data_IF_386384863988
#
_entry.id   IF_386384863988
#
_cell.length_a   1.000
_cell.length_b   1.000
_cell.length_c   1.000
_cell.angle_alpha   90.00
_cell.angle_beta   90.00
_cell.angle_gamma   90.00
#
_symmetry.space_group_name_H-M   'P 1'
#
loop_
_entity.id
_entity.type
_entity.pdbx_description
1 polymer ?
#
# COMPACT_ATOMS: atom_id res chain seq x y z
N UNK A 1 3.10 -70.75 -6.90
CA UNK A 1 4.22 -69.97 -7.56
C UNK A 1 4.15 -68.28 -6.86
N UNK A 2 4.81 -68.64 -5.46
CA UNK A 2 5.05 -67.09 -4.63
C UNK A 2 5.52 -65.93 -5.36
N UNK A 3 4.84 -65.13 -5.57
CA UNK A 3 4.95 -63.95 -6.32
C UNK A 3 6.31 -63.05 -5.24
N UNK A 4 7.37 -63.23 -5.24
CA UNK A 4 8.34 -62.00 -4.37
C UNK A 4 8.02 -60.53 -4.04
N UNK A 5 7.37 -60.13 -3.44
CA UNK A 5 7.04 -58.52 -3.50
C UNK A 5 8.67 -58.31 -3.21
N UNK A 6 9.19 -57.62 -4.56
CA UNK A 6 10.91 -56.51 -4.73
C UNK A 6 10.32 -55.33 -3.30
N UNK A 7 11.46 -55.56 -2.87
CA UNK A 7 11.66 -54.54 -2.04
C UNK A 7 11.08 -53.03 -2.20
N UNK A 8 11.45 -52.79 -3.18
CA UNK A 8 11.41 -51.40 -4.51
C UNK A 8 9.74 -51.09 -4.53
N UNK A 9 9.26 -52.11 -4.92
CA UNK A 9 7.55 -51.77 -4.82
C UNK A 9 7.30 -52.08 -3.31
N UNK A 10 7.26 -52.29 -2.28
CA UNK A 10 6.95 -52.30 -0.85
C UNK A 10 6.97 -51.28 -0.19
N UNK A 11 8.30 -50.31 -0.81
CA UNK A 11 8.91 -48.82 -0.44
C UNK A 11 7.90 -48.07 -1.62
N UNK A 12 7.65 -47.96 -2.73
CA UNK A 12 6.59 -47.53 -3.31
C UNK A 12 5.46 -46.92 -2.75
N UNK A 13 4.58 -48.37 -2.51
CA UNK A 13 3.52 -48.58 -2.30
C UNK A 13 3.21 -47.78 -0.32
N UNK A 14 4.49 -48.30 0.32
CA UNK A 14 4.57 -47.19 1.76
C UNK A 14 4.39 -45.54 1.83
N UNK A 15 5.37 -45.48 0.40
CA UNK A 15 5.30 -43.37 0.45
C UNK A 15 4.05 -43.02 -0.44
N UNK A 16 3.41 -43.79 -0.81
CA UNK A 16 1.63 -43.56 -1.54
C UNK A 16 0.78 -43.62 -0.63
N UNK A 17 1.23 -44.02 0.69
CA UNK A 17 0.23 -44.64 1.82
C UNK A 17 0.84 -43.62 2.73
N UNK A 18 1.59 -42.93 2.68
CA UNK A 18 2.02 -42.05 4.27
C UNK A 18 1.46 -40.57 3.18
N UNK A 19 1.69 -40.64 2.15
CA UNK A 19 1.01 -38.96 1.23
C UNK A 19 -0.01 -38.94 1.57
N UNK A 20 -1.30 -39.76 1.04
CA UNK A 20 -2.38 -39.74 1.46
C UNK A 20 -3.00 -39.12 2.70
N UNK A 21 -2.25 -40.18 4.00
CA UNK A 21 -2.49 -39.68 5.49
C UNK A 21 -2.42 -37.79 5.33
N UNK A 22 -0.93 -37.86 5.14
CA UNK A 22 -0.33 -36.75 5.46
C UNK A 22 -0.95 -35.44 5.17
N UNK A 23 -2.05 -35.55 3.82
CA UNK A 23 -3.08 -35.00 3.50
C UNK A 23 -4.65 -35.14 3.40
N UNK A 24 -4.56 -34.55 4.98
CA UNK A 24 -5.78 -34.52 5.62
C UNK A 24 -6.64 -33.41 5.05
N UNK A 25 -8.18 -33.17 4.88
CA UNK A 25 -8.68 -32.33 4.42
C UNK A 25 -8.41 -31.15 5.24
N UNK A 26 -7.30 -30.01 4.32
CA UNK A 26 -6.99 -28.28 4.45
C UNK A 26 -8.49 -28.15 4.91
N UNK A 27 -8.97 -28.12 5.83
CA UNK A 27 -10.64 -27.37 6.23
C UNK A 27 -10.32 -25.95 5.76
N UNK A 28 -10.91 -25.26 4.70
CA UNK A 28 -10.94 -24.49 4.24
C UNK A 28 -11.91 -23.54 5.32
N UNK A 29 -10.72 -22.70 6.36
CA UNK A 29 -11.33 -22.33 6.97
C UNK A 29 -12.29 -21.23 6.72
N UNK A 30 -13.51 -21.35 6.35
CA UNK A 30 -14.38 -20.21 6.10
C UNK A 30 -13.97 -19.26 7.02
N UNK A 31 -13.41 -17.97 6.24
CA UNK A 31 -12.94 -16.87 6.97
C UNK A 31 -14.84 -16.10 7.88
N UNK A 32 -14.78 -16.25 8.70
CA UNK A 32 -16.30 -15.78 9.40
C UNK A 32 -15.98 -13.77 9.17
N UNK A 33 -17.23 -13.84 8.43
CA UNK A 33 -17.56 -12.48 8.29
C UNK A 33 -17.42 -11.60 10.14
N UNK A 34 -16.63 -10.01 9.85
CA UNK A 34 -16.40 -9.79 10.61
C UNK A 34 -17.83 -9.73 11.72
N UNK A 35 -18.13 -9.47 12.58
CA UNK A 35 -19.32 -8.91 13.39
C UNK A 35 -19.99 -7.61 12.84
N UNK A 36 -21.32 -7.82 12.37
CA UNK A 36 -22.08 -6.29 11.99
C UNK A 36 -22.03 -5.73 12.91
N UNK A 37 -22.08 -4.51 13.28
CA UNK A 37 -22.17 -3.75 14.69
C UNK A 37 -22.78 -2.59 13.99
N UNK A 38 -23.89 -2.15 14.38
CA UNK A 38 -24.41 -1.08 13.69
C UNK A 38 -23.62 0.34 14.46
N UNK A 39 -23.05 0.08 15.57
CA UNK A 39 -22.64 1.51 16.45
C UNK A 39 -20.95 1.62 15.76
N UNK A 40 -20.57 0.63 15.18
CA UNK A 40 -19.30 0.75 14.71
C UNK A 40 -19.27 1.35 13.14
N UNK A 41 -20.35 1.02 12.40
CA UNK A 41 -20.87 1.45 11.31
C UNK A 41 -20.32 3.29 11.27
N UNK A 42 -21.75 3.71 12.41
CA UNK A 42 -21.89 4.74 12.55
C UNK A 42 -20.93 5.86 13.02
N UNK A 43 -19.97 4.95 13.60
CA UNK A 43 -18.40 5.56 13.93
C UNK A 43 -17.67 5.71 13.05
N UNK A 44 -17.53 4.42 12.02
CA UNK A 44 -16.82 4.80 10.80
C UNK A 44 -17.42 5.92 10.09
N UNK A 45 -18.58 6.41 9.68
CA UNK A 45 -19.28 6.96 8.93
C UNK A 45 -18.74 8.89 9.66
N UNK A 46 -19.15 8.82 10.76
CA UNK A 46 -19.09 10.19 11.65
C UNK A 46 -17.55 10.29 11.04
N UNK A 47 -16.25 9.12 11.42
CA UNK A 47 -15.20 9.57 11.03
C UNK A 47 -14.08 10.08 9.80
N UNK A 48 -15.22 9.11 8.98
CA UNK A 48 -15.26 9.79 7.47
C UNK A 48 -15.69 11.04 6.93
N UNK A 49 -17.02 11.44 7.48
CA UNK A 49 -17.36 12.58 6.99
C UNK A 49 -16.84 13.87 8.01
N UNK A 50 -16.01 13.37 9.08
CA UNK A 50 -14.91 14.45 9.54
C UNK A 50 -13.64 14.84 8.45
N UNK A 51 -12.88 14.01 8.52
CA UNK A 51 -12.24 13.32 7.47
C UNK A 51 -12.74 14.82 6.05
N UNK A 52 -13.28 14.35 5.63
CA UNK A 52 -13.86 14.68 4.24
C UNK A 52 -13.83 16.42 4.55
N UNK A 53 -14.87 16.69 5.39
CA UNK A 53 -15.03 18.31 5.42
C UNK A 53 -13.97 18.98 6.44
N UNK A 54 -12.77 18.53 6.85
CA UNK A 54 -11.27 18.89 7.03
C UNK A 54 -10.33 19.46 6.44
N UNK A 55 -10.84 18.81 4.98
CA UNK A 55 -9.98 19.02 3.78
C UNK A 55 -10.14 20.14 3.18
N UNK A 56 -8.46 21.04 3.17
CA UNK A 56 -7.86 21.76 2.91
C UNK A 56 -9.28 22.56 1.57
N UNK A 57 -9.04 23.53 1.12
CA UNK A 57 -9.56 23.87 -0.37
C UNK A 57 -8.62 23.55 -1.40
N UNK A 58 -7.54 23.01 -0.64
CA UNK A 58 -6.64 22.90 -1.89
C UNK A 58 -6.18 21.47 -1.97
N UNK A 59 -6.83 20.55 -1.16
CA UNK A 59 -7.09 19.02 -1.63
C UNK A 59 -6.39 18.54 -0.29
N UNK A 60 -5.58 18.62 0.41
CA UNK A 60 -4.85 18.28 1.65
C UNK A 60 -5.23 18.49 3.17
N UNK A 61 -4.36 17.79 3.69
CA UNK A 61 -4.65 17.82 5.19
C UNK A 61 -3.18 18.06 5.72
N UNK A 62 -3.25 18.59 7.14
CA UNK A 62 -1.78 18.78 7.94
C UNK A 62 -1.99 18.43 8.96
N UNK A 63 -0.47 18.06 9.63
CA UNK A 63 -0.90 18.03 11.03
C UNK A 63 0.80 18.30 11.06
N UNK A 64 1.15 19.91 11.71
CA UNK A 64 2.82 20.11 11.79
C UNK A 64 2.99 20.67 9.96
N UNK A 65 3.94 19.81 10.31
CA UNK A 65 4.73 20.18 8.96
C UNK A 65 4.74 18.73 8.04
N UNK A 66 3.52 17.83 8.21
CA UNK A 66 3.21 16.56 7.71
C UNK A 66 2.50 16.79 6.74
N UNK A 67 2.28 17.60 5.51
CA UNK A 67 1.28 17.69 4.67
C UNK A 67 0.79 16.44 3.92
N UNK A 68 2.26 15.93 2.87
CA UNK A 68 2.40 14.45 2.11
C UNK A 68 1.79 13.80 2.72
N UNK A 69 2.08 13.42 4.01
CA UNK A 69 1.74 11.71 4.85
C UNK A 69 0.33 12.19 5.41
N UNK A 70 -0.22 13.01 5.94
CA UNK A 70 -1.69 13.01 6.51
C UNK A 70 -2.49 13.24 5.39
N UNK A 71 -2.27 13.78 3.99
CA UNK A 71 -2.92 13.65 3.02
C UNK A 71 -3.13 12.11 2.51
N UNK A 72 -2.15 11.30 2.23
CA UNK A 72 -2.31 10.37 1.87
C UNK A 72 -2.89 9.14 2.72
N UNK A 73 -2.84 9.07 4.06
CA UNK A 73 -3.29 8.71 4.97
C UNK A 73 -5.20 9.22 5.09
N UNK A 74 -5.11 10.62 5.26
CA UNK A 74 -6.40 10.76 5.05
C UNK A 74 -7.56 10.06 3.86
N UNK A 75 -6.59 10.41 2.45
CA UNK A 75 -7.10 9.59 1.28
C UNK A 75 -7.14 8.62 1.10
N UNK A 76 -6.39 7.48 2.25
CA UNK A 76 -6.48 5.97 2.18
C UNK A 76 -7.66 5.59 3.06
N UNK A 77 -7.94 6.34 3.78
CA UNK A 77 -9.08 6.38 5.09
C UNK A 77 -10.37 6.80 4.04
N UNK A 78 -10.12 7.23 3.01
CA UNK A 78 -11.34 7.62 2.13
C UNK A 78 -11.92 6.38 1.15
N UNK A 79 -10.75 6.29 0.81
CA UNK A 79 -11.12 4.84 -0.35
C UNK A 79 -11.87 3.78 0.55
N UNK A 80 -10.78 3.41 1.85
CA UNK A 80 -11.28 1.93 2.65
C UNK A 80 -12.92 1.80 2.98
N UNK A 81 -13.42 3.43 2.19
CA UNK A 81 -15.00 3.51 2.62
C UNK A 81 -15.81 2.77 1.25
N UNK A 82 -14.87 2.47 0.32
CA UNK A 82 -15.68 2.10 -1.14
C UNK A 82 -15.76 2.93 -1.94
N UNK A 83 -15.13 3.96 -1.69
CA UNK A 83 -15.87 5.65 -2.73
C UNK A 83 -14.13 5.16 -3.59
N UNK A 84 -14.14 5.79 -4.51
CA UNK A 84 -13.14 5.68 -5.70
C UNK A 84 -12.61 7.30 -6.31
N UNK A 85 -11.83 7.62 -6.83
CA UNK A 85 -11.92 9.27 -7.71
C UNK A 85 -13.22 9.62 -8.54
N UNK A 86 -14.02 8.66 -8.79
CA UNK A 86 -15.16 8.94 -9.85
C UNK A 86 -16.60 8.26 -9.28
N UNK A 87 -16.51 8.04 -8.07
CA UNK A 87 -17.73 7.14 -7.18
C UNK A 87 -17.61 7.18 -5.89
N UNK A 88 -18.94 7.42 -5.08
CA UNK A 88 -19.25 7.39 -3.81
C UNK A 88 -19.35 8.63 -3.25
N UNK A 89 -19.83 8.97 -2.11
CA UNK A 89 -19.69 10.17 -1.34
C UNK A 89 -18.24 10.91 -1.32
N UNK A 90 -17.24 10.22 -1.28
CA UNK A 90 -15.90 10.50 -0.45
C UNK A 90 -15.30 10.95 -2.36
N UNK A 91 -15.92 10.84 -3.51
CA UNK A 91 -14.93 11.08 -4.90
C UNK A 91 -14.14 12.34 -4.85
N UNK A 92 -14.89 13.41 -4.85
CA UNK A 92 -14.12 14.82 -4.97
C UNK A 92 -12.98 15.16 -3.94
N UNK A 93 -13.15 14.85 -2.67
CA UNK A 93 -12.12 14.26 -1.61
C UNK A 93 -10.93 13.91 -2.51
N UNK A 94 -10.74 12.47 -2.67
CA UNK A 94 -10.51 11.38 -2.45
C UNK A 94 -9.52 11.94 -4.59
N UNK A 95 -10.34 12.53 -5.07
CA UNK A 95 -9.64 13.03 -6.61
C UNK A 95 -8.49 14.03 -5.76
N UNK A 96 -9.16 15.21 -5.27
CA UNK A 96 -8.28 16.26 -4.83
C UNK A 96 -7.10 16.37 -3.38
N UNK A 97 -7.50 14.88 -3.07
CA UNK A 97 -5.57 14.45 -2.95
C UNK A 97 -4.78 13.78 -3.44
N UNK A 98 -5.25 13.05 -4.64
CA UNK A 98 -4.56 12.26 -5.26
C UNK A 98 -3.95 13.77 -6.53
N UNK A 99 -4.91 14.57 -6.60
CA UNK A 99 -3.66 15.59 -7.04
C UNK A 99 -2.88 16.46 -6.35
N UNK A 100 -3.31 16.88 -5.55
CA UNK A 100 -2.49 16.99 -3.89
C UNK A 100 -1.18 16.83 -4.61
N UNK A 101 -1.10 15.04 -4.14
CA UNK A 101 -0.12 14.45 -3.61
C UNK A 101 1.08 14.25 -5.31
N UNK A 102 0.06 14.24 -6.61
CA UNK A 102 1.02 14.66 -7.57
C UNK A 102 1.71 15.40 -7.74
N UNK A 103 1.43 16.66 -7.15
CA UNK A 103 2.11 18.10 -7.10
C UNK A 103 3.06 18.23 -6.25
N UNK A 104 3.43 17.09 -5.65
CA UNK A 104 4.44 16.79 -4.58
C UNK A 104 5.48 15.72 -5.06
N UNK A 105 4.99 15.06 -6.26
CA UNK A 105 6.06 14.17 -6.78
C UNK A 105 6.90 15.73 -7.66
N UNK A 106 8.64 14.85 -7.27
CA UNK A 106 9.75 15.96 -7.34
C UNK A 106 10.20 15.00 -8.77
N UNK A 107 11.06 15.78 -9.87
CA UNK A 107 12.08 15.52 -10.83
C UNK A 107 13.04 14.02 -10.22
N UNK A 108 13.36 14.18 -9.23
CA UNK A 108 14.04 12.72 -8.11
C UNK A 108 13.19 11.95 -8.13
N UNK A 109 11.94 11.74 -8.67
CA UNK A 109 10.94 10.94 -7.50
C UNK A 109 10.92 10.84 -6.18
N UNK A 110 11.04 11.94 -5.95
CA UNK A 110 10.68 11.71 -4.20
C UNK A 110 9.19 12.71 -4.17
N UNK A 111 7.88 11.95 -3.81
CA UNK A 111 6.81 12.67 -3.29
C UNK A 111 6.86 13.07 -1.94
N UNK A 112 6.88 14.47 -1.95
CA UNK A 112 7.19 14.98 -0.38
C UNK A 112 7.98 16.43 -0.44
N UNK A 113 8.27 17.49 0.74
CA UNK A 113 9.61 18.09 0.32
C UNK A 113 10.54 18.66 1.68
N UNK A 114 11.60 18.20 0.91
CA UNK A 114 12.74 17.59 1.93
C UNK A 114 13.18 19.30 2.69
N UNK A 115 13.14 20.50 1.83
CA UNK A 115 12.75 21.30 2.79
C UNK A 115 12.41 21.85 4.00
N UNK A 116 10.79 21.20 4.20
CA UNK A 116 9.87 21.61 4.89
C UNK A 116 9.92 20.34 5.62
N UNK A 117 10.18 19.12 5.53
CA UNK A 117 9.41 18.00 6.05
C UNK A 117 11.03 17.41 6.42
N UNK A 118 11.50 17.07 7.50
CA UNK A 118 12.73 16.23 7.74
C UNK A 118 12.18 14.70 8.14
N UNK A 119 10.88 14.43 7.65
CA UNK A 119 10.46 12.83 7.91
C UNK A 119 9.82 12.31 6.52
N UNK A 120 10.38 13.19 5.59
CA UNK A 120 9.31 13.24 4.13
C UNK A 120 9.49 11.91 3.66
N UNK A 121 9.85 10.78 4.03
CA UNK A 121 10.14 9.41 3.34
C UNK A 121 8.88 8.15 4.04
N UNK A 122 7.57 9.23 4.95
CA UNK A 122 6.86 8.67 5.49
C UNK A 122 5.68 9.41 4.66
N UNK A 123 5.52 10.84 4.27
CA UNK A 123 5.21 11.03 2.68
C UNK A 123 5.37 10.40 2.21
N UNK A 124 6.25 10.42 1.61
CA UNK A 124 6.63 9.27 0.10
C UNK A 124 5.95 8.09 0.50
N UNK A 125 6.07 7.04 1.45
CA UNK A 125 5.99 5.81 1.12
C UNK A 125 4.17 5.69 1.28
N UNK A 126 3.19 6.28 2.13
CA UNK A 126 2.10 6.65 2.50
C UNK A 126 1.39 6.89 0.81
N UNK A 127 2.38 7.88 0.10
CA UNK A 127 1.64 8.45 -1.19
C UNK A 127 1.60 7.80 -2.55
N UNK A 128 3.13 6.52 -2.57
CA UNK A 128 2.92 5.46 -3.30
C UNK A 128 1.79 4.30 -2.94
N UNK A 129 1.90 4.18 -1.67
CA UNK A 129 0.55 3.19 -1.42
C UNK A 129 -0.63 3.80 -1.52
N UNK A 130 -1.28 4.88 -1.42
CA UNK A 130 -2.60 5.61 -2.05
C UNK A 130 -2.60 5.75 -3.41
N UNK A 131 -1.76 6.28 -4.19
CA UNK A 131 -1.62 6.99 -5.61
C UNK A 131 -1.56 5.44 -6.18
N UNK A 132 -1.07 4.25 -5.85
CA UNK A 132 -1.49 3.17 -6.56
C UNK A 132 -2.45 2.43 -6.39
N UNK A 133 -3.76 2.58 -4.97
CA UNK A 133 -4.47 2.23 -5.38
C UNK A 133 -5.82 2.65 -5.64
N UNK A 134 -5.55 4.63 -6.10
CA UNK A 134 -6.27 5.05 -6.96
C UNK A 134 -5.84 4.79 -8.60
N UNK A 135 -5.35 4.65 -8.85
CA UNK A 135 -4.65 4.38 -10.08
C UNK A 135 -5.83 3.48 -10.93
N UNK A 136 -6.09 2.19 -9.82
CA UNK A 136 -6.62 1.16 -10.90
C UNK A 136 -8.34 1.45 -11.15
N UNK A 137 -8.80 2.82 -10.50
CA UNK A 137 -9.83 3.35 -10.62
C UNK A 137 -9.77 4.58 -11.33
N UNK A 138 -8.76 4.64 -12.00
CA UNK A 138 -8.46 6.42 -13.15
C UNK A 138 -9.29 6.03 -14.38
N UNK A 139 -10.11 6.32 -14.67
CA UNK A 139 -10.54 6.52 -16.05
C UNK A 139 -10.20 7.66 -17.15
N UNK A 140 -9.49 8.51 -16.59
CA UNK A 140 -9.12 9.33 -17.55
C UNK A 140 -7.81 9.10 -18.03
N UNK A 141 -7.31 8.93 -19.30
CA UNK A 141 -6.16 8.08 -19.87
C UNK A 141 -5.14 8.88 -19.60
N UNK A 142 -5.08 10.27 -19.51
CA UNK A 142 -4.21 11.34 -19.73
C UNK A 142 -3.59 11.27 -17.87
N UNK A 143 -4.64 11.28 -17.34
CA UNK A 143 -4.26 11.24 -15.73
C UNK A 143 -3.81 10.10 -15.53
N UNK A 144 -4.03 8.96 -15.74
CA UNK A 144 -3.61 7.40 -15.57
C UNK A 144 -1.96 7.55 -16.06
N UNK A 145 -1.72 8.00 -17.20
CA UNK A 145 -0.70 8.34 -18.19
C UNK A 145 0.22 8.71 -16.93
N UNK A 146 -0.22 10.17 -16.44
CA UNK A 146 0.87 10.58 -15.27
C UNK A 146 0.50 10.16 -14.09
N UNK A 147 -0.06 9.24 -13.37
CA UNK A 147 0.10 8.91 -11.93
C UNK A 147 1.15 7.50 -12.22
N UNK A 148 0.99 6.76 -13.35
CA UNK A 148 1.89 5.72 -13.61
C UNK A 148 3.25 6.53 -13.85
N UNK A 149 3.85 7.54 -14.69
CA UNK A 149 4.73 8.52 -14.45
C UNK A 149 5.21 8.61 -13.20
N UNK A 150 4.37 9.48 -12.38
CA UNK A 150 4.49 9.70 -10.74
C UNK A 150 5.33 8.20 -10.05
N UNK A 151 4.24 7.27 -10.04
CA UNK A 151 4.67 5.86 -9.30
C UNK A 151 6.45 5.18 -9.79
N UNK A 152 6.36 5.15 -11.39
CA UNK A 152 7.71 4.59 -11.73
C UNK A 152 8.79 5.60 -10.93
N UNK A 153 8.86 6.48 -11.00
CA UNK A 153 9.87 7.59 -10.76
C UNK A 153 9.70 7.63 -8.81
N UNK A 154 8.55 7.51 -8.50
CA UNK A 154 8.81 7.30 -7.00
C UNK A 154 9.02 6.28 -6.09
N UNK A 155 9.00 4.72 -6.98
CA UNK A 155 9.70 3.17 -7.05
C UNK A 155 11.10 3.56 -7.08
N UNK A 156 11.58 4.21 -8.22
CA UNK A 156 12.90 4.27 -8.81
C UNK A 156 14.16 5.29 -7.40
N UNK A 157 13.21 6.09 -6.97
CA UNK A 157 13.15 6.94 -5.75
C UNK A 157 13.10 6.38 -4.49
N UNK A 158 12.50 5.30 -4.22
CA UNK A 158 12.70 4.20 -3.12
C UNK A 158 13.76 3.05 -3.12
N UNK A 159 14.23 3.05 -4.11
CA UNK A 159 15.37 1.99 -4.35
C UNK A 159 16.70 2.54 -4.44
N UNK A 160 16.64 4.25 -4.61
CA UNK A 160 18.04 4.83 -4.26
C UNK A 160 17.97 5.34 -2.81
N UNK A 161 16.73 5.57 -2.46
CA UNK A 161 16.45 5.91 -0.86
C UNK A 161 17.06 4.68 0.24
N UNK A 162 17.07 3.59 -0.31
CA UNK A 162 17.09 2.57 0.86
C UNK A 162 18.92 2.71 1.11
N UNK A 163 18.72 2.01 2.58
CA UNK A 163 19.76 1.52 3.39
C UNK A 163 20.70 0.49 2.91
N UNK A 164 22.34 0.18 3.04
CA UNK A 164 22.75 -0.78 2.22
C UNK A 164 22.24 -2.21 3.65
N UNK A 165 21.50 -1.89 4.61
CA UNK A 165 20.89 -2.98 5.80
C UNK A 165 19.18 -3.31 4.98
N UNK A 166 19.07 -2.71 3.78
CA UNK A 166 17.37 -2.90 3.30
C UNK A 166 16.56 -2.02 3.98
N UNK A 167 16.79 -0.88 4.82
CA UNK A 167 15.81 -0.39 5.51
C UNK A 167 15.82 0.88 4.57
N UNK A 168 14.93 1.83 5.85
CA UNK A 168 14.61 3.09 5.08
C UNK A 168 14.52 4.07 6.41
N UNK A 169 14.99 5.78 6.77
CA UNK A 169 15.42 6.24 7.82
C UNK A 169 14.22 7.40 7.63
N UNK A 170 13.91 8.32 8.34
CA UNK A 170 13.35 9.63 8.15
C UNK A 170 13.76 10.66 6.49
N UNK A 171 14.95 10.27 6.25
CA UNK A 171 15.47 10.90 4.87
C UNK A 171 16.20 9.82 4.11
N UNK A 172 16.34 9.81 2.69
CA UNK A 172 16.89 9.17 2.15
C UNK A 172 18.49 8.25 2.68
N UNK A 173 18.61 7.32 2.26
CA UNK A 173 19.99 6.54 2.91
C UNK A 173 21.31 8.28 2.71
N UNK A 174 21.40 8.46 1.53
CA UNK A 174 22.09 9.64 0.61
C UNK A 174 21.71 10.68 1.84
N UNK A 175 20.87 11.26 2.36
CA UNK A 175 20.55 12.21 3.25
C UNK A 175 20.84 11.85 4.86
N UNK A 176 20.62 10.54 5.21
CA UNK A 176 20.09 10.43 6.60
C UNK A 176 21.03 9.47 7.04
N UNK A 177 23.23 9.34 6.77
CA UNK A 177 23.71 8.60 6.62
C UNK A 177 23.67 7.25 7.42
N UNK A 178 22.82 6.54 6.52
CA UNK A 178 22.21 5.02 6.41
C UNK A 178 21.28 4.53 7.42
N UNK A 179 20.80 5.54 8.37
CA UNK A 179 19.81 5.49 9.24
C UNK A 179 18.60 4.51 9.30
N UNK A 180 18.15 3.49 9.32
CA UNK A 180 17.27 2.81 9.37
C UNK A 180 16.03 2.83 10.45
N UNK A 181 14.75 3.50 10.07
CA UNK A 181 13.76 4.00 10.85
C UNK A 181 12.42 2.56 10.48
N UNK A 182 12.07 1.51 11.76
CA UNK A 182 11.01 0.46 10.94
C UNK A 182 9.57 1.05 10.60
N UNK A 183 9.25 2.09 11.70
CA UNK A 183 8.33 2.35 11.43
C UNK A 183 7.87 3.32 9.57
N UNK A 184 8.89 3.81 8.97
CA UNK A 184 9.09 4.52 7.65
C UNK A 184 9.60 3.41 6.73
N UNK A 185 9.93 2.13 7.09
CA UNK A 185 10.69 1.30 6.38
C UNK A 185 9.39 0.13 5.71
N UNK A 186 8.64 0.09 6.88
CA UNK A 186 7.00 -0.50 6.73
C UNK A 186 5.87 0.28 5.40
N UNK A 187 6.67 1.66 5.77
CA UNK A 187 5.76 2.58 4.65
C UNK A 187 5.93 2.52 3.61
N UNK A 188 7.49 2.37 3.35
CA UNK A 188 8.02 2.04 2.05
C UNK A 188 7.71 0.82 1.13
N UNK A 189 7.90 -0.53 2.08
CA UNK A 189 7.12 -1.32 1.74
C UNK A 189 6.40 -1.73 1.18
N UNK A 190 4.99 -0.64 2.03
CA UNK A 190 3.72 -1.33 1.82
C UNK A 190 3.57 -0.32 0.08
N UNK A 191 4.23 0.85 0.41
CA UNK A 191 4.07 1.42 -1.13
C UNK A 191 4.69 0.88 -2.37
N UNK A 192 5.78 0.08 -2.15
CA UNK A 192 6.53 -0.66 -2.99
C UNK A 192 5.76 -1.69 -3.71
N UNK A 193 4.98 -2.28 -2.68
CA UNK A 193 4.10 -3.51 -2.51
C UNK A 193 3.22 -3.11 -3.57
N UNK A 194 2.12 -2.02 -3.21
CA UNK A 194 1.20 -1.64 -3.66
C UNK A 194 0.98 -1.34 -5.07
N UNK A 195 2.60 -0.47 -5.30
CA UNK A 195 3.02 -0.41 -6.53
C UNK A 195 3.28 -1.16 -7.64
N UNK A 196 3.94 -2.32 -7.28
CA UNK A 196 3.88 -3.59 -7.97
C UNK A 196 2.55 -4.36 -8.11
N UNK A 197 1.71 -3.88 -7.23
CA UNK A 197 0.20 -4.71 -7.64
C UNK A 197 -0.16 -3.89 -8.72
N UNK A 198 -0.04 -2.97 -8.64
CA UNK A 198 -0.39 -1.90 -9.54
C UNK A 198 -0.30 -1.78 -11.28
N UNK A 199 0.82 -2.80 -11.07
CA UNK A 199 1.88 -3.16 -12.72
C UNK A 199 3.21 -1.99 -12.55
N UNK A 200 3.39 -1.16 -11.39
CA UNK A 200 4.39 -0.21 -11.91
C UNK A 200 5.65 -1.27 -11.40
N UNK A 201 6.43 -0.62 -12.45
CA UNK A 201 7.97 -1.97 -12.88
C UNK A 201 8.78 -1.38 -11.33
#
# INVERSE_FOLDING_TARGET
>A
MSASVNRRIALRSLAAAAGLAAFGPIGVRSARAAKEDPRWEKAIQKGLDWVAKTQSSRGHWTAGNYPTAMTALAGTALICSGSTTTQGPYSKHIARAADYLMTKSRSNGLIGDPFTDNRYTYGHGFSMLFLSQVLGEEGIEERREELVDVLVRAVDFSGKAQTPSGGWGYVSAKDGNNFDEGSTTITQVQGLRGCRNAGIP
#
